data_IF_832482581002
#
_entry.id   IF_832482581002
#
_cell.length_a   1.000
_cell.length_b   1.000
_cell.length_c   1.000
_cell.angle_alpha   90.00
_cell.angle_beta   90.00
_cell.angle_gamma   90.00
#
_symmetry.space_group_name_H-M   'P 1'
#
loop_
_entity.id
_entity.type
_entity.pdbx_description
1 polymer ?
#
# COMPACT_ATOMS: atom_id res chain seq x y z
N UNK A 1 -64.24 -67.33 -14.89
CA UNK A 1 -64.15 -65.79 -13.82
C UNK A 1 -62.25 -65.98 -13.81
N UNK A 2 -61.58 -65.90 -14.50
CA UNK A 2 -59.90 -66.00 -15.06
C UNK A 2 -59.41 -65.15 -15.38
N UNK A 3 -60.20 -64.56 -15.94
CA UNK A 3 -59.39 -62.99 -16.61
C UNK A 3 -58.85 -62.02 -15.98
N UNK A 4 -59.78 -61.57 -14.93
CA UNK A 4 -59.70 -60.13 -14.31
C UNK A 4 -58.57 -60.41 -13.07
N UNK A 5 -58.64 -61.68 -12.78
CA UNK A 5 -57.28 -62.22 -11.77
C UNK A 5 -55.87 -61.89 -12.65
N UNK A 6 -55.23 -62.12 -13.80
CA UNK A 6 -54.43 -62.48 -14.70
C UNK A 6 -54.04 -60.68 -14.79
N UNK A 7 -54.87 -59.49 -14.82
CA UNK A 7 -54.87 -58.46 -15.46
C UNK A 7 -54.01 -57.29 -14.40
N UNK A 8 -54.96 -57.82 -13.19
CA UNK A 8 -54.34 -57.41 -11.62
C UNK A 8 -53.65 -57.61 -11.36
N UNK A 9 -52.89 -59.16 -11.80
CA UNK A 9 -51.36 -59.34 -11.20
C UNK A 9 -50.41 -58.56 -12.16
N UNK A 10 -50.43 -58.53 -13.45
CA UNK A 10 -49.70 -57.87 -14.19
C UNK A 10 -49.48 -56.16 -14.16
N UNK A 11 -50.06 -55.89 -13.71
CA UNK A 11 -50.01 -54.61 -13.38
C UNK A 11 -50.11 -54.11 -11.89
N UNK A 12 -50.05 -55.14 -11.05
CA UNK A 12 -49.19 -54.92 -9.80
C UNK A 12 -47.84 -55.32 -9.66
N UNK A 13 -46.83 -55.97 -10.43
CA UNK A 13 -45.73 -56.12 -10.69
C UNK A 13 -45.02 -54.88 -11.68
N UNK A 14 -45.98 -54.31 -12.47
CA UNK A 14 -45.82 -53.02 -12.96
C UNK A 14 -45.55 -51.96 -12.14
N UNK A 15 -45.96 -52.03 -11.16
CA UNK A 15 -46.35 -50.41 -10.32
C UNK A 15 -44.87 -51.01 -9.24
N UNK A 16 -44.72 -52.16 -9.02
CA UNK A 16 -43.34 -52.58 -8.05
C UNK A 16 -42.50 -52.10 -8.59
N UNK A 17 -41.96 -52.40 -9.91
CA UNK A 17 -40.69 -52.24 -10.86
C UNK A 17 -40.57 -50.58 -10.79
N UNK A 18 -41.75 -49.57 -11.32
CA UNK A 18 -41.78 -48.37 -10.98
C UNK A 18 -41.71 -47.70 -9.83
N UNK A 19 -41.57 -48.26 -8.63
CA UNK A 19 -41.61 -47.68 -7.35
C UNK A 19 -39.67 -47.72 -6.86
N UNK A 20 -39.17 -49.29 -7.13
CA UNK A 20 -38.44 -49.60 -7.21
C UNK A 20 -37.23 -48.84 -7.63
N UNK A 21 -37.77 -48.44 -9.06
CA UNK A 21 -37.10 -47.45 -9.71
C UNK A 21 -37.07 -46.42 -9.75
N UNK A 22 -37.70 -45.28 -8.79
CA UNK A 22 -38.09 -44.74 -8.22
C UNK A 22 -37.46 -43.99 -7.02
N UNK A 23 -37.48 -45.20 -6.20
CA UNK A 23 -36.74 -45.22 -4.91
C UNK A 23 -34.81 -45.32 -5.30
N UNK A 24 -34.20 -46.21 -6.11
CA UNK A 24 -33.34 -46.18 -6.89
C UNK A 24 -32.45 -44.37 -6.95
N UNK A 25 -33.44 -43.28 -7.49
CA UNK A 25 -32.89 -42.16 -7.95
C UNK A 25 -32.91 -41.38 -6.86
N UNK A 26 -33.24 -41.51 -5.88
CA UNK A 26 -33.32 -40.55 -4.88
C UNK A 26 -31.97 -41.02 -3.50
N UNK A 27 -30.85 -41.14 -3.72
CA UNK A 27 -29.95 -41.47 -2.85
C UNK A 27 -29.44 -40.36 -2.78
N UNK A 28 -29.90 -39.46 -1.59
CA UNK A 28 -29.15 -37.96 -1.30
C UNK A 28 -27.53 -38.43 -1.55
N UNK A 29 -26.32 -37.98 -2.15
CA UNK A 29 -24.89 -37.80 -2.44
C UNK A 29 -24.94 -36.90 -1.16
N UNK A 30 -24.24 -37.69 0.31
CA UNK A 30 -24.16 -37.01 1.03
C UNK A 30 -22.97 -36.18 0.88
N UNK A 31 -23.28 -34.73 0.72
CA UNK A 31 -22.57 -33.66 0.84
C UNK A 31 -21.21 -33.92 1.65
N UNK A 32 -20.44 -34.42 1.62
CA UNK A 32 -19.34 -34.14 2.66
C UNK A 32 -18.68 -32.83 3.17
N UNK A 33 -19.19 -32.66 4.27
CA UNK A 33 -19.06 -31.36 5.09
C UNK A 33 -17.78 -30.86 5.08
N UNK A 34 -16.44 -32.14 5.31
CA UNK A 34 -15.29 -31.95 4.55
C UNK A 34 -14.94 -31.01 3.75
N UNK A 35 -15.46 -31.04 2.53
CA UNK A 35 -15.14 -31.30 1.23
C UNK A 35 -15.43 -29.03 1.27
N UNK A 36 -16.59 -29.10 1.58
CA UNK A 36 -17.00 -27.46 1.89
C UNK A 36 -16.14 -26.64 3.08
N UNK A 37 -15.43 -27.54 3.68
CA UNK A 37 -14.60 -26.47 4.64
C UNK A 37 -13.26 -26.17 4.13
N UNK A 38 -13.03 -27.72 3.25
CA UNK A 38 -11.94 -27.13 2.56
C UNK A 38 -11.37 -26.16 1.38
N UNK A 39 -13.03 -26.24 0.63
CA UNK A 39 -13.14 -25.20 -0.49
C UNK A 39 -13.46 -23.47 0.47
N UNK A 40 -13.65 -23.78 1.08
CA UNK A 40 -13.86 -22.40 2.30
C UNK A 40 -12.43 -21.63 2.51
N UNK A 41 -11.59 -22.71 3.17
CA UNK A 41 -10.24 -22.29 3.56
C UNK A 41 -9.49 -21.87 2.41
N UNK A 42 -9.49 -22.73 1.13
CA UNK A 42 -8.89 -22.45 -0.03
C UNK A 42 -9.37 -20.90 -0.58
N UNK A 43 -10.95 -20.69 -0.53
CA UNK A 43 -10.93 -19.12 -0.73
C UNK A 43 -10.79 -17.93 -0.21
N UNK A 44 -10.95 -18.97 1.43
CA UNK A 44 -10.23 -17.82 2.77
C UNK A 44 -9.03 -17.36 2.34
N UNK A 45 -7.79 -18.63 1.76
CA UNK A 45 -6.76 -18.67 1.77
C UNK A 45 -6.21 -17.45 0.55
N UNK A 46 -7.08 -17.64 -0.89
CA UNK A 46 -6.65 -17.47 -1.98
C UNK A 46 -7.32 -15.13 -2.16
N UNK A 47 -8.12 -15.13 -1.43
CA UNK A 47 -8.89 -13.73 -0.69
C UNK A 47 -7.78 -13.03 -0.19
N UNK A 48 -7.63 -14.07 0.69
CA UNK A 48 -6.26 -13.40 1.70
C UNK A 48 -4.93 -13.08 1.09
N UNK A 49 -4.20 -13.77 0.08
CA UNK A 49 -3.19 -13.50 -0.47
C UNK A 49 -3.81 -12.56 -1.77
N UNK A 50 -4.99 -12.71 -2.32
CA UNK A 50 -5.19 -11.27 -3.00
C UNK A 50 -5.24 -9.65 -2.34
N UNK A 51 -5.59 -10.17 -1.45
CA UNK A 51 -5.73 -8.97 -0.72
C UNK A 51 -4.20 -7.94 0.08
N UNK A 52 -3.67 -9.09 0.23
CA UNK A 52 -1.83 -8.71 0.92
C UNK A 52 -1.43 -7.98 -0.62
N UNK A 53 -1.35 -8.72 -1.72
CA UNK A 53 -0.82 -8.38 -3.13
C UNK A 53 -1.07 -7.13 -3.17
N UNK A 54 -2.69 -6.52 -3.37
CA UNK A 54 -3.23 -5.58 -3.13
C UNK A 54 -2.13 -4.64 -2.87
N UNK A 55 -2.29 -4.74 -0.86
CA UNK A 55 -1.72 -3.81 -0.23
C UNK A 55 -0.15 -3.67 -0.44
N UNK A 56 0.53 -5.04 -0.74
CA UNK A 56 2.05 -4.58 -1.07
C UNK A 56 2.52 -3.67 -2.07
N UNK A 57 1.70 -2.67 -2.29
CA UNK A 57 1.90 -2.01 -3.18
C UNK A 57 3.60 -1.37 -2.40
N UNK A 58 4.39 -1.11 -3.91
CA UNK A 58 5.74 -0.94 -3.75
C UNK A 58 6.03 1.01 -3.85
N UNK A 59 6.23 1.69 -3.10
CA UNK A 59 6.83 2.67 -2.91
C UNK A 59 8.03 2.85 -2.96
N UNK A 60 8.91 3.48 -3.75
CA UNK A 60 10.12 3.77 -3.82
C UNK A 60 10.37 4.82 -3.80
N UNK A 61 11.13 5.67 -2.81
CA UNK A 61 11.27 6.89 -2.24
C UNK A 61 12.97 7.09 -2.21
N UNK A 62 13.46 8.15 -3.15
CA UNK A 62 14.62 8.40 -3.31
C UNK A 62 15.37 9.89 -2.71
N UNK A 63 16.05 10.13 -1.91
CA UNK A 63 16.57 11.84 -1.77
C UNK A 63 17.82 11.37 -1.93
N UNK A 64 17.83 12.65 -2.63
CA UNK A 64 19.33 12.87 -3.18
C UNK A 64 19.69 11.64 -3.64
N UNK A 65 19.10 11.23 -5.13
CA UNK A 65 19.51 9.95 -5.38
C UNK A 65 19.67 8.45 -4.75
N UNK A 66 19.64 8.58 -3.91
CA UNK A 66 19.93 7.20 -2.60
C UNK A 66 18.48 7.11 -2.01
N UNK A 67 18.63 5.86 -2.59
CA UNK A 67 17.14 4.76 -1.58
C UNK A 67 16.80 5.18 -0.56
N UNK A 68 15.94 5.91 -0.15
CA UNK A 68 15.14 5.74 1.40
C UNK A 68 15.29 5.03 2.19
N UNK A 69 16.67 4.11 2.64
CA UNK A 69 16.41 3.26 3.86
C UNK A 69 16.23 3.78 5.28
N UNK A 70 16.51 2.78 6.01
CA UNK A 70 16.28 3.24 7.78
C UNK A 70 17.65 4.05 8.20
N UNK A 71 18.42 4.40 7.31
CA UNK A 71 20.13 4.97 7.34
C UNK A 71 19.83 6.55 7.28
N UNK A 72 20.47 7.11 8.35
CA UNK A 72 20.73 8.57 8.06
C UNK A 72 21.04 9.40 6.62
N UNK A 73 20.48 10.32 6.56
CA UNK A 73 20.98 11.03 4.96
C UNK A 73 21.91 12.08 5.58
N UNK A 74 23.13 12.46 5.40
CA UNK A 74 23.58 13.63 5.62
C UNK A 74 23.37 14.61 4.26
N UNK A 75 22.77 15.76 4.90
CA UNK A 75 22.29 17.12 3.99
C UNK A 75 23.69 17.77 4.11
N UNK A 76 24.43 17.73 3.03
CA UNK A 76 25.73 18.89 2.59
C UNK A 76 25.37 20.07 2.48
N UNK A 77 24.98 20.60 3.66
CA UNK A 77 24.61 21.97 4.07
C UNK A 77 25.77 22.85 4.48
N UNK A 78 26.72 23.84 4.63
CA UNK A 78 27.87 24.32 5.06
C UNK A 78 27.27 24.44 6.54
N UNK A 79 27.98 24.02 6.95
CA UNK A 79 28.22 24.02 8.75
C UNK A 79 28.21 25.40 9.11
N UNK A 80 27.13 25.37 10.39
CA UNK A 80 27.05 26.94 10.83
C UNK A 80 28.28 26.91 11.35
N UNK A 81 29.33 28.21 11.29
CA UNK A 81 30.96 28.13 11.72
C UNK A 81 30.12 28.77 13.17
N UNK A 82 31.21 28.20 14.56
CA UNK A 82 31.03 28.05 15.81
C UNK A 82 31.74 29.40 16.44
N UNK A 83 32.56 30.37 15.31
CA UNK A 83 33.33 31.28 16.49
C UNK A 83 33.00 32.77 15.13
N UNK A 84 31.56 32.71 14.51
CA UNK A 84 31.55 33.99 13.69
C UNK A 84 29.84 33.89 14.20
N UNK A 85 29.23 35.44 15.03
CA UNK A 85 27.95 34.92 15.20
C UNK A 85 27.15 35.77 14.07
N UNK A 86 27.67 35.94 13.04
CA UNK A 86 27.15 35.71 11.67
C UNK A 86 26.32 34.69 10.89
N UNK A 87 27.50 33.38 11.12
CA UNK A 87 26.93 32.53 10.71
C UNK A 87 25.61 32.33 10.51
N UNK A 88 24.62 32.91 9.14
CA UNK A 88 23.73 32.77 8.87
C UNK A 88 23.07 30.69 8.86
N UNK A 89 22.03 30.78 9.22
CA UNK A 89 21.47 29.40 9.39
C UNK A 89 20.95 29.43 7.62
N UNK A 90 21.29 28.15 6.84
CA UNK A 90 20.85 28.52 5.84
C UNK A 90 19.86 29.22 5.18
N UNK A 91 19.17 30.19 4.98
CA UNK A 91 18.15 31.14 4.64
C UNK A 91 17.02 29.69 3.80
N UNK A 92 17.18 28.82 3.29
CA UNK A 92 16.15 27.74 2.37
C UNK A 92 17.52 26.67 2.43
N UNK A 93 16.71 25.58 3.11
CA UNK A 93 16.73 24.13 2.69
C UNK A 93 15.91 23.89 1.80
N UNK A 94 16.64 23.39 0.68
CA UNK A 94 15.90 21.99 -0.58
C UNK A 94 16.00 20.91 -0.40
N UNK A 95 15.54 20.22 0.11
CA UNK A 95 15.67 18.12 -0.32
C UNK A 95 14.94 18.19 -1.45
N UNK A 96 15.72 17.72 -2.45
CA UNK A 96 15.40 16.73 -4.04
C UNK A 96 14.66 15.62 -2.98
N UNK A 97 13.18 15.29 -3.80
CA UNK A 97 12.34 13.54 -3.24
C UNK A 97 11.90 13.40 -4.57
N UNK A 98 12.81 12.09 -5.04
CA UNK A 98 11.70 11.22 -5.93
C UNK A 98 11.01 10.22 -5.57
N UNK A 99 9.83 10.30 -6.23
CA UNK A 99 8.86 9.49 -5.26
C UNK A 99 8.37 8.37 -6.85
N UNK A 100 8.74 6.94 -6.77
CA UNK A 100 8.18 6.21 -7.70
C UNK A 100 7.13 5.08 -6.71
N UNK A 101 5.49 4.89 -7.37
CA UNK A 101 4.63 4.43 -7.08
C UNK A 101 3.94 3.51 -8.02
N UNK A 102 3.43 2.48 -8.07
CA UNK A 102 2.36 1.89 -8.32
C UNK A 102 0.57 2.00 -8.39
N UNK A 103 0.71 3.13 -6.97
CA UNK A 103 -0.77 3.74 -6.57
C UNK A 103 -0.66 5.24 -6.33
N UNK A 104 -2.05 6.06 -6.16
CA UNK A 104 -2.01 6.86 -5.69
C UNK A 104 -0.94 7.10 -4.38
N UNK A 105 0.04 8.20 -4.13
CA UNK A 105 0.79 8.41 -3.22
C UNK A 105 0.02 9.73 -2.56
N UNK A 106 0.11 10.11 -1.15
CA UNK A 106 -0.28 11.20 -0.49
C UNK A 106 0.67 11.86 -0.05
N UNK A 107 1.30 13.14 0.14
CA UNK A 107 2.67 13.80 0.49
C UNK A 107 1.80 14.95 0.94
N UNK A 108 2.44 15.30 2.01
CA UNK A 108 2.09 16.29 3.44
C UNK A 108 3.24 16.88 4.42
N UNK A 109 3.37 17.98 4.19
CA UNK A 109 4.49 18.62 5.06
C UNK A 109 3.61 19.13 6.39
N UNK A 110 4.06 19.26 7.15
CA UNK A 110 3.44 19.91 8.50
C UNK A 110 4.21 21.62 8.04
N UNK A 111 5.46 21.26 7.70
CA UNK A 111 6.52 22.66 8.02
C UNK A 111 6.69 22.77 6.91
N UNK A 112 7.34 23.90 6.11
CA UNK A 112 7.64 24.10 4.82
C UNK A 112 6.93 23.40 3.45
N UNK A 113 7.41 23.73 2.20
CA UNK A 113 6.69 23.86 1.15
C UNK A 113 7.03 22.73 0.36
N UNK A 114 5.79 21.68 -0.27
CA UNK A 114 6.07 21.17 -1.46
C UNK A 114 5.82 21.61 -2.61
N UNK A 115 7.15 21.43 -3.56
CA UNK A 115 6.99 21.94 -4.48
C UNK A 115 7.54 20.99 -5.76
N UNK A 116 6.44 20.35 -6.78
CA UNK A 116 6.04 19.60 -7.72
C UNK A 116 6.90 19.94 -9.23
N UNK A 117 8.14 19.46 -9.95
CA UNK A 117 8.22 19.55 -10.78
C UNK A 117 8.19 18.32 -12.16
N UNK A 118 8.35 19.25 -13.35
CA UNK A 118 8.15 18.05 -14.37
C UNK A 118 9.78 17.02 -14.02
N UNK A 119 9.38 15.73 -14.85
CA UNK A 119 10.60 14.79 -14.86
C UNK A 119 11.54 15.15 -15.07
N UNK A 120 12.14 16.15 -16.07
CA UNK A 120 13.17 17.17 -16.52
C UNK A 120 13.42 17.98 -15.62
N UNK A 121 13.30 18.37 -14.11
CA UNK A 121 13.21 19.95 -13.41
C UNK A 121 13.04 21.09 -14.23
N UNK A 122 12.34 21.30 -15.36
CA UNK A 122 12.08 22.12 -16.05
C UNK A 122 11.00 23.46 -16.27
N UNK A 123 10.02 22.72 -15.31
CA UNK A 123 9.01 23.47 -14.69
C UNK A 123 8.49 23.20 -13.48
N UNK A 124 8.17 24.01 -12.81
CA UNK A 124 6.80 24.18 -11.50
C UNK A 124 5.57 23.43 -11.95
N UNK A 125 5.23 22.61 -11.68
CA UNK A 125 3.85 21.76 -11.83
C UNK A 125 2.63 22.29 -10.26
N UNK A 126 3.38 22.58 -9.31
CA UNK A 126 2.55 22.66 -8.15
C UNK A 126 3.34 23.03 -7.18
N UNK A 127 2.82 24.49 -5.99
CA UNK A 127 3.24 24.49 -4.89
C UNK A 127 2.09 24.55 -3.97
N UNK A 128 2.47 24.36 -2.64
CA UNK A 128 2.14 24.06 -1.69
C UNK A 128 2.45 22.55 -0.37
N UNK A 129 1.43 22.79 0.72
CA UNK A 129 1.84 21.61 2.19
C UNK A 129 1.82 20.42 1.65
N UNK A 130 0.59 20.13 0.66
CA UNK A 130 -0.21 18.69 0.73
C UNK A 130 -0.45 18.27 -1.18
N UNK A 131 0.33 17.39 -1.68
CA UNK A 131 -0.11 16.75 -3.11
C UNK A 131 -0.51 15.24 -3.08
N UNK A 132 -0.93 15.19 -4.01
CA UNK A 132 -0.78 13.54 -4.33
C UNK A 132 -0.84 13.09 -6.03
N UNK A 133 -0.16 12.00 -6.41
CA UNK A 133 0.08 11.66 -8.01
C UNK A 133 0.04 10.27 -7.72
N UNK A 134 -0.54 9.88 -8.81
CA UNK A 134 -0.47 8.19 -9.05
C UNK A 134 1.14 8.21 -9.72
N UNK A 135 1.51 9.09 -10.53
CA UNK A 135 2.64 8.64 -11.43
C UNK A 135 3.99 8.96 -10.54
N UNK A 136 5.11 9.29 -11.32
CA UNK A 136 6.39 9.52 -11.26
C UNK A 136 6.31 11.07 -10.60
N UNK A 137 6.87 11.23 -9.41
CA UNK A 137 7.05 12.32 -8.99
C UNK A 137 8.22 12.68 -8.37
N UNK A 138 8.62 13.85 -8.95
CA UNK A 138 9.95 14.91 -8.61
C UNK A 138 9.51 15.93 -7.75
N UNK A 139 9.91 16.30 -6.72
CA UNK A 139 9.28 17.27 -5.43
C UNK A 139 10.82 17.77 -4.81
N UNK A 140 10.62 19.15 -4.41
CA UNK A 140 11.68 19.65 -3.69
C UNK A 140 10.72 20.17 -2.35
N UNK A 141 11.45 19.52 -1.34
CA UNK A 141 10.70 19.78 0.05
C UNK A 141 11.54 20.86 0.36
N UNK A 142 11.30 21.93 0.70
CA UNK A 142 11.51 23.55 0.55
C UNK A 142 11.56 23.42 2.10
N UNK A 143 12.36 24.29 3.27
CA UNK A 143 12.31 24.93 4.43
C UNK A 143 12.88 26.25 4.53
N UNK A 144 11.64 26.94 4.60
CA UNK A 144 12.51 28.72 4.60
C UNK A 144 12.78 28.78 6.09
N UNK A 145 14.28 29.39 6.25
CA UNK A 145 14.70 29.89 7.51
C UNK A 145 14.83 29.12 8.93
N UNK A 146 15.20 27.58 8.56
CA UNK A 146 15.27 26.52 9.44
C UNK A 146 15.76 26.91 10.42
N UNK A 147 15.27 26.90 11.65
CA UNK A 147 15.55 26.91 12.84
C UNK A 147 16.25 25.22 13.54
N UNK A 148 17.44 25.41 14.15
CA UNK A 148 18.45 24.43 14.44
C UNK A 148 17.54 23.60 15.67
N UNK A 149 16.83 24.17 16.63
CA UNK A 149 15.88 23.73 17.38
C UNK A 149 14.89 22.90 17.09
N UNK A 150 14.54 22.84 15.63
CA UNK A 150 13.35 22.33 15.13
C UNK A 150 13.29 21.01 14.51
N UNK A 151 12.75 20.30 14.70
CA UNK A 151 12.39 18.71 13.71
C UNK A 151 11.68 18.84 12.67
N UNK A 152 11.49 19.13 11.55
CA UNK A 152 10.74 19.54 10.25
C UNK A 152 10.51 17.87 9.93
N UNK A 153 9.35 17.77 9.35
CA UNK A 153 8.61 16.46 8.86
C UNK A 153 7.97 17.04 7.65
N UNK A 154 8.00 15.68 6.71
CA UNK A 154 7.38 15.45 5.63
C UNK A 154 6.66 14.14 6.22
N UNK A 155 5.66 13.74 5.39
CA UNK A 155 4.77 12.33 5.57
C UNK A 155 4.58 12.06 4.21
N UNK A 156 4.76 10.75 4.04
CA UNK A 156 4.02 10.28 2.59
C UNK A 156 3.22 9.17 3.34
N UNK A 157 2.21 9.01 2.33
CA UNK A 157 0.96 8.03 2.56
C UNK A 157 0.47 7.48 3.98
N UNK A 158 0.85 8.87 5.06
CA UNK A 158 0.27 8.60 6.51
C UNK A 158 1.13 7.77 7.01
N UNK A 159 2.10 7.15 6.68
CA UNK A 159 3.00 6.19 7.49
C UNK A 159 4.62 6.14 6.99
N UNK A 160 4.97 6.92 6.17
CA UNK A 160 6.57 7.08 6.16
C UNK A 160 6.87 8.40 6.41
N UNK A 161 7.18 8.74 7.56
CA UNK A 161 7.53 10.01 8.05
C UNK A 161 8.78 10.08 7.75
N UNK A 162 9.38 11.14 7.11
CA UNK A 162 10.75 11.83 6.92
C UNK A 162 11.13 13.09 7.81
N UNK A 163 11.58 12.71 8.28
CA UNK A 163 12.19 14.00 9.67
C UNK A 163 13.71 14.48 9.07
N UNK A 164 13.74 16.28 9.37
CA UNK A 164 14.60 16.94 8.84
C UNK A 164 15.09 17.30 10.65
N UNK A 165 16.12 17.21 10.79
CA UNK A 165 16.80 18.02 11.78
C UNK A 165 17.80 18.16 11.57
N UNK A 166 18.40 19.55 12.69
CA UNK A 166 20.02 19.45 13.18
C UNK A 166 20.89 18.78 13.98
N UNK A 167 21.52 17.83 13.63
CA UNK A 167 22.41 17.43 14.23
C UNK A 167 23.07 17.91 14.77
N UNK A 168 23.57 18.23 16.12
CA UNK A 168 24.15 18.47 16.79
C UNK A 168 26.11 18.13 17.19
N UNK A 169 25.70 16.73 17.02
CA UNK A 169 26.86 15.86 17.39
C UNK A 169 27.93 16.00 16.12
N UNK A 170 27.28 15.89 14.59
CA UNK A 170 27.85 16.07 13.87
C UNK A 170 28.19 17.33 13.04
N UNK A 171 27.12 18.40 14.09
CA UNK A 171 27.20 20.00 12.87
C UNK A 171 26.61 19.81 11.68
N UNK A 172 25.42 18.95 11.14
CA UNK A 172 25.00 18.99 10.18
C UNK A 172 23.54 18.89 10.01
N UNK A 173 23.12 18.78 9.03
CA UNK A 173 21.52 18.50 8.49
C UNK A 173 21.57 17.21 8.06
N UNK A 174 20.25 16.64 8.87
CA UNK A 174 20.07 15.53 8.82
C UNK A 174 18.88 14.69 8.59
N UNK A 175 18.78 14.03 7.66
CA UNK A 175 17.58 13.32 7.50
C UNK A 175 17.32 11.85 7.52
N UNK A 176 16.24 11.45 8.12
CA UNK A 176 15.98 10.20 8.86
C UNK A 176 14.72 9.95 8.36
N UNK A 177 14.30 8.76 7.93
CA UNK A 177 12.88 7.71 8.04
C UNK A 177 12.70 7.43 9.47
N UNK A 178 11.94 7.76 9.92
CA UNK A 178 10.75 7.31 11.33
C UNK A 178 10.11 5.66 10.87
#
# INVERSE_FOLDING_TARGET
>A
MNHEVFLKAMTQIDDELIVSASDMMQKPKKKNPFLIFSIAACLTLICGIALFSRFSATVEISIYDSILSNQTIRVDLPAPAESDIRVSTPELISIPIQINADRIVHMSTKDGTIEVYSPDYSELLYTGQSYQSKELVYIQWKIEQPNIGKTYTLIINNNIDISLFYDETQKCWTIQKQ
#
